data_IF_113184007699
#
_entry.id   IF_113184007699
#
_cell.length_a   1.000
_cell.length_b   1.000
_cell.length_c   1.000
_cell.angle_alpha   90.00
_cell.angle_beta   90.00
_cell.angle_gamma   90.00
#
_symmetry.space_group_name_H-M   'P 1'
#
loop_
_entity.id
_entity.type
_entity.pdbx_description
1 polymer ?
#
# COMPACT_ATOMS: atom_id res chain seq x y z
N UNK A 1 -5.21 11.98 -7.01
CA UNK A 1 -3.66 11.77 -7.14
C UNK A 1 -2.79 10.69 -8.02
N UNK A 2 -2.04 10.97 -8.49
CA UNK A 2 -1.63 9.82 -9.50
C UNK A 2 -0.56 8.75 -8.65
N UNK A 3 -0.59 7.25 -9.06
CA UNK A 3 -0.13 5.97 -8.16
C UNK A 3 1.50 6.81 -8.28
N UNK A 4 2.08 5.67 -7.18
CA UNK A 4 3.69 6.06 -7.34
C UNK A 4 3.96 4.91 -8.50
N UNK A 5 3.84 4.37 -9.00
CA UNK A 5 4.29 3.37 -9.86
C UNK A 5 4.06 4.19 -11.18
N UNK A 6 2.84 4.89 -11.71
CA UNK A 6 2.45 5.66 -12.87
C UNK A 6 4.00 6.81 -12.46
N UNK A 7 3.70 7.52 -11.30
CA UNK A 7 5.23 8.72 -10.84
C UNK A 7 6.57 8.07 -11.62
N UNK A 8 6.69 6.67 -10.88
CA UNK A 8 8.38 6.42 -11.02
C UNK A 8 8.43 6.62 -12.83
N UNK A 9 7.46 5.69 -13.42
CA UNK A 9 7.29 5.45 -15.13
C UNK A 9 7.78 6.88 -15.54
N UNK A 10 6.60 7.88 -15.18
CA UNK A 10 6.93 9.40 -16.01
C UNK A 10 7.81 10.07 -15.66
N UNK A 11 8.63 9.73 -14.38
CA UNK A 11 10.16 10.22 -14.13
C UNK A 11 10.99 9.92 -15.11
N UNK A 12 11.08 8.40 -15.09
CA UNK A 12 11.93 7.91 -16.15
C UNK A 12 11.85 8.09 -17.87
N UNK A 13 10.86 8.45 -17.84
CA UNK A 13 10.10 9.10 -19.36
C UNK A 13 10.73 10.60 -19.78
N UNK A 14 10.49 11.15 -18.49
CA UNK A 14 10.73 12.48 -18.13
C UNK A 14 12.49 13.03 -18.50
N UNK A 15 13.61 11.81 -17.79
CA UNK A 15 14.27 12.31 -17.90
C UNK A 15 15.31 11.40 -19.04
N UNK A 16 14.71 10.71 -19.58
CA UNK A 16 14.95 10.26 -21.45
C UNK A 16 14.99 11.36 -22.17
N UNK A 17 13.32 12.14 -22.19
CA UNK A 17 13.52 13.01 -23.05
C UNK A 17 14.41 13.98 -22.38
N UNK A 18 14.16 14.85 -21.79
CA UNK A 18 15.60 15.91 -21.15
C UNK A 18 16.73 15.46 -21.45
N UNK A 19 17.52 13.87 -21.32
CA UNK A 19 18.57 13.96 -21.79
C UNK A 19 19.18 13.70 -23.26
N UNK A 20 17.79 13.53 -23.96
CA UNK A 20 17.95 13.53 -25.23
C UNK A 20 18.16 15.29 -25.90
N UNK A 21 17.22 16.14 -25.51
CA UNK A 21 16.78 17.29 -25.84
C UNK A 21 18.47 18.17 -25.17
N UNK A 22 18.77 17.36 -24.31
CA UNK A 22 20.18 17.72 -24.16
C UNK A 22 21.47 17.29 -24.88
N UNK A 23 21.52 16.50 -25.02
CA UNK A 23 22.37 15.65 -26.61
C UNK A 23 22.22 16.41 -27.75
N UNK A 24 21.02 16.80 -28.00
CA UNK A 24 21.38 17.70 -29.06
C UNK A 24 22.00 18.93 -29.09
N UNK A 25 21.90 19.38 -27.75
CA UNK A 25 23.09 20.85 -27.60
C UNK A 25 24.72 20.37 -27.54
N UNK A 26 25.02 19.12 -27.53
CA UNK A 26 26.08 19.07 -27.31
C UNK A 26 26.39 19.01 -25.64
N UNK A 27 24.98 18.65 -24.50
CA UNK A 27 25.10 18.26 -23.23
C UNK A 27 24.76 16.93 -22.91
N UNK A 28 24.95 16.44 -21.92
CA UNK A 28 23.93 15.61 -21.56
C UNK A 28 23.47 15.70 -20.22
N UNK A 29 22.71 14.66 -19.37
CA UNK A 29 22.56 14.42 -17.71
C UNK A 29 23.79 13.61 -16.78
N UNK A 30 24.21 13.53 -16.28
CA UNK A 30 25.71 13.13 -16.07
C UNK A 30 25.53 11.86 -15.16
N UNK A 31 24.44 11.63 -13.99
CA UNK A 31 23.62 10.48 -13.81
C UNK A 31 21.73 10.66 -13.43
N UNK A 32 21.37 9.87 -15.12
CA UNK A 32 19.89 10.37 -15.38
C UNK A 32 19.37 9.64 -14.01
N UNK A 33 19.93 8.53 -13.78
CA UNK A 33 19.04 6.86 -12.82
C UNK A 33 19.39 7.80 -11.36
N UNK A 34 20.32 8.24 -11.35
CA UNK A 34 19.89 9.09 -9.69
C UNK A 34 19.51 10.13 -9.65
N UNK A 35 19.24 11.55 -10.48
CA UNK A 35 18.48 12.16 -10.74
C UNK A 35 17.06 11.75 -10.19
N UNK A 36 16.74 10.58 -11.25
CA UNK A 36 14.90 9.48 -10.73
C UNK A 36 14.94 9.21 -9.74
N UNK A 37 16.27 8.73 -9.37
CA UNK A 37 15.78 8.15 -7.88
C UNK A 37 15.16 8.89 -6.83
N UNK A 38 16.33 10.26 -6.42
CA UNK A 38 16.37 11.16 -5.86
C UNK A 38 14.89 11.91 -6.16
N UNK A 39 14.32 12.73 -6.93
CA UNK A 39 12.95 12.68 -7.21
C UNK A 39 12.19 12.02 -6.77
N UNK A 40 12.12 10.87 -6.96
CA UNK A 40 10.89 10.14 -6.96
C UNK A 40 11.12 9.68 -5.04
N UNK A 41 12.18 9.69 -4.16
CA UNK A 41 11.80 9.64 -2.90
C UNK A 41 11.60 10.88 -2.41
N UNK A 42 12.10 12.38 -2.98
CA UNK A 42 11.72 13.72 -2.49
C UNK A 42 9.91 13.85 -2.68
N UNK A 43 9.21 13.40 -3.73
CA UNK A 43 8.22 13.37 -4.29
C UNK A 43 7.37 12.58 -4.21
N UNK A 44 7.87 11.64 -3.83
CA UNK A 44 7.03 10.07 -3.94
C UNK A 44 5.75 10.58 -3.22
N UNK A 45 4.64 9.90 -4.05
CA UNK A 45 3.07 10.38 -4.02
C UNK A 45 2.25 9.61 -3.22
N UNK A 46 3.11 8.09 -2.84
CA UNK A 46 2.32 7.43 -1.99
C UNK A 46 2.95 7.31 0.05
N UNK A 47 2.36 8.03 0.36
CA UNK A 47 3.22 8.53 2.14
C UNK A 47 3.79 7.00 2.50
N UNK A 48 3.21 5.99 2.58
CA UNK A 48 3.85 4.50 3.03
C UNK A 48 4.92 4.46 2.16
N UNK A 49 5.34 4.28 1.19
CA UNK A 49 6.55 4.31 0.41
C UNK A 49 7.20 5.52 1.06
N UNK A 50 6.77 6.23 0.94
CA UNK A 50 7.65 7.75 1.30
C UNK A 50 7.98 7.54 2.92
N UNK A 51 7.30 6.81 3.80
CA UNK A 51 8.14 6.27 5.05
C UNK A 51 9.01 5.48 4.71
N UNK A 52 9.30 4.41 4.19
CA UNK A 52 9.82 3.70 4.15
C UNK A 52 11.35 4.03 3.53
N UNK A 53 11.73 5.40 2.56
CA UNK A 53 12.55 6.00 2.12
C UNK A 53 13.22 6.66 3.25
N UNK A 54 12.55 7.11 4.43
CA UNK A 54 13.33 7.90 5.39
C UNK A 54 14.25 6.93 5.81
N UNK A 55 14.65 5.36 5.79
CA UNK A 55 15.00 4.69 6.83
C UNK A 55 16.77 4.58 6.21
N UNK A 56 17.05 5.11 4.94
CA UNK A 56 18.56 5.91 4.57
C UNK A 56 18.36 7.08 3.56
N UNK A 57 19.75 8.03 3.51
CA UNK A 57 19.33 9.25 2.94
C UNK A 57 19.28 8.78 1.19
N UNK A 58 18.61 9.74 0.79
CA UNK A 58 18.28 9.13 -0.86
C UNK A 58 19.56 8.66 -1.71
N UNK A 59 20.48 9.35 -1.56
CA UNK A 59 21.67 8.97 -2.42
C UNK A 59 22.26 8.05 -2.54
N UNK A 60 21.27 6.88 -1.33
CA UNK A 60 21.95 5.47 -1.18
C UNK A 60 21.08 4.63 -1.75
N UNK A 61 19.60 5.30 -2.20
CA UNK A 61 18.67 4.08 -2.49
C UNK A 61 19.28 3.77 -4.04
N UNK A 62 18.41 3.14 -4.53
CA UNK A 62 18.72 1.90 -6.13
C UNK A 62 17.84 2.01 -6.76
N UNK A 63 17.82 2.64 -8.16
CA UNK A 63 16.33 2.15 -9.07
C UNK A 63 16.28 1.18 -8.63
N UNK A 64 16.81 -0.18 -8.59
CA UNK A 64 16.65 -1.28 -8.52
C UNK A 64 15.78 -1.88 -6.99
N UNK A 65 16.11 -1.11 -5.53
CA UNK A 65 15.25 -0.91 -4.58
C UNK A 65 14.20 -0.54 -4.79
N UNK A 66 13.81 0.90 -5.16
CA UNK A 66 12.65 1.67 -5.66
C UNK A 66 11.86 0.59 -6.42
N UNK A 67 12.12 0.24 -7.29
CA UNK A 67 11.78 -1.08 -7.77
C UNK A 67 11.00 -1.91 -7.36
N UNK A 68 11.79 -2.55 -6.07
CA UNK A 68 11.02 -4.00 -5.25
C UNK A 68 10.26 -3.26 -4.61
N UNK A 69 10.31 -2.02 -3.80
CA UNK A 69 9.45 -1.61 -2.98
C UNK A 69 8.07 -1.11 -3.99
N UNK A 70 8.61 -0.64 -4.87
CA UNK A 70 6.94 -0.32 -5.81
C UNK A 70 6.81 -1.80 -5.80
N UNK A 71 6.97 -2.97 -6.50
CA UNK A 71 6.85 -4.04 -6.93
C UNK A 71 6.10 -4.82 -5.86
N UNK A 72 6.49 -4.71 -4.65
CA UNK A 72 6.33 -5.08 -3.20
C UNK A 72 4.95 -4.24 -2.86
N UNK A 73 4.53 -2.81 -2.97
CA UNK A 73 3.59 -2.12 -2.65
C UNK A 73 2.16 -2.90 -3.74
N UNK A 74 2.56 -2.83 -5.14
CA UNK A 74 1.42 -3.74 -6.32
C UNK A 74 1.02 -4.86 -6.03
N UNK A 75 2.22 -5.84 -4.93
CA UNK A 75 1.55 -7.28 -4.76
C UNK A 75 0.82 -7.01 -3.47
N UNK A 76 1.47 -6.33 -2.69
CA UNK A 76 0.13 -5.82 -1.12
C UNK A 76 -1.25 -5.45 -1.70
N UNK A 77 -1.06 -4.55 -2.17
CA UNK A 77 -2.71 -4.19 -2.91
C UNK A 77 -3.69 -4.89 -3.66
N UNK A 78 -2.68 -5.43 -4.67
CA UNK A 78 -3.51 -7.04 -5.84
C UNK A 78 -3.83 -8.00 -4.35
N UNK A 79 -3.08 -8.46 -3.20
CA UNK A 79 -3.59 -9.39 -2.24
C UNK A 79 -4.80 -8.80 -1.24
N UNK A 80 -5.00 -7.61 -1.43
CA UNK A 80 -5.94 -7.13 -0.11
C UNK A 80 -7.29 -6.90 -1.12
N UNK A 81 -7.19 -6.33 -1.96
CA UNK A 81 -8.29 -6.79 -3.41
C UNK A 81 -8.75 -8.51 -3.58
N UNK A 82 -8.21 -9.06 -3.66
CA UNK A 82 -8.23 -10.46 -3.68
C UNK A 82 -8.74 -11.06 -2.45
N UNK A 83 -8.38 -10.74 -1.34
CA UNK A 83 -8.92 -11.01 -0.12
C UNK A 83 -10.42 -10.12 0.07
N UNK A 84 -10.45 -9.16 0.05
CA UNK A 84 -12.03 -8.55 0.28
C UNK A 84 -13.10 -9.11 -0.92
N UNK A 85 -12.38 -9.64 -2.05
CA UNK A 85 -13.59 -10.11 -3.02
C UNK A 85 -14.25 -11.45 -3.26
N UNK A 86 -13.16 -12.37 -1.98
CA UNK A 86 -13.21 -13.33 -1.28
C UNK A 86 -14.56 -13.50 -0.23
N UNK A 87 -14.82 -12.22 0.66
CA UNK A 87 -15.94 -12.06 1.74
C UNK A 87 -16.97 -11.17 1.14
N UNK A 88 -16.80 -11.31 -0.61
CA UNK A 88 -18.03 -10.80 -0.95
C UNK A 88 -19.18 -11.80 -1.68
N UNK A 89 -18.46 -12.87 -1.38
CA UNK A 89 -18.90 -14.09 -2.59
C UNK A 89 -19.74 -15.17 -1.35
N UNK A 90 -20.17 -15.10 0.18
CA UNK A 90 -20.21 -15.78 1.11
C UNK A 90 -21.63 -15.47 1.31
N UNK A 91 -22.71 -15.16 0.46
CA UNK A 91 -24.10 -15.15 0.77
C UNK A 91 -24.99 -15.97 0.02
N UNK A 92 -24.82 -17.23 -0.09
CA UNK A 92 -26.04 -18.00 -0.36
C UNK A 92 -25.95 -19.42 0.89
N UNK A 93 -26.69 -19.05 1.61
CA UNK A 93 -27.61 -20.53 2.00
C UNK A 93 -27.28 -21.63 1.65
N UNK A 94 -26.68 -22.46 2.07
CA UNK A 94 -27.02 -24.43 2.62
C UNK A 94 -26.22 -24.38 3.83
N UNK A 95 -26.96 -25.06 4.52
CA UNK A 95 -26.63 -26.43 5.31
C UNK A 95 -27.99 -27.32 5.02
N UNK A 96 -27.73 -28.95 5.64
CA UNK A 96 -26.70 -29.32 6.23
C UNK A 96 -26.02 -30.55 5.83
N UNK A 97 -24.65 -30.98 6.81
CA UNK A 97 -24.25 -31.83 7.27
C UNK A 97 -24.05 -33.11 6.04
N UNK A 98 -23.30 -33.71 6.19
CA UNK A 98 -22.33 -35.09 5.86
C UNK A 98 -20.66 -34.92 6.33
N UNK A 99 -20.63 -35.20 7.07
CA UNK A 99 -19.12 -36.25 7.72
C UNK A 99 -18.10 -36.46 6.53
N UNK A 100 -17.10 -36.53 6.59
CA UNK A 100 -15.76 -37.11 6.11
C UNK A 100 -14.57 -35.93 6.16
N UNK A 101 -13.67 -36.86 7.13
CA UNK A 101 -12.64 -36.44 6.80
C UNK A 101 -11.80 -37.12 5.90
N UNK A 102 -10.51 -36.85 5.19
CA UNK A 102 -9.58 -37.51 5.59
C UNK A 102 -8.42 -36.55 6.06
N UNK A 103 -7.04 -37.04 6.84
CA UNK A 103 -5.77 -37.28 6.87
C UNK A 103 -5.10 -36.38 6.01
N UNK A 104 -4.62 -35.02 6.83
CA UNK A 104 -3.99 -34.51 5.93
C UNK A 104 -2.68 -33.54 6.88
N UNK A 105 -1.63 -33.93 8.05
CA UNK A 105 -0.59 -33.60 9.02
C UNK A 105 -0.52 -31.71 8.15
N UNK A 106 -1.23 -30.48 8.56
CA UNK A 106 -0.26 -29.57 8.43
C UNK A 106 0.05 -29.05 9.87
N UNK A 107 1.38 -29.17 10.12
CA UNK A 107 2.13 -28.73 11.50
C UNK A 107 1.45 -27.33 12.00
N UNK A 108 0.98 -27.36 12.89
CA UNK A 108 0.82 -26.03 13.52
C UNK A 108 1.95 -25.52 13.57
N UNK A 109 2.30 -24.50 12.51
CA UNK A 109 3.48 -23.54 13.33
C UNK A 109 3.14 -22.73 14.51
N UNK A 110 3.82 -22.50 15.29
CA UNK A 110 3.63 -22.30 16.67
C UNK A 110 3.81 -20.98 16.10
N UNK A 111 2.74 -19.98 16.33
CA UNK A 111 2.06 -18.41 16.57
C UNK A 111 3.09 -18.14 17.88
N UNK A 112 4.39 -17.38 17.55
CA UNK A 112 4.83 -17.05 18.51
C UNK A 112 4.06 -15.52 18.72
N UNK A 113 4.18 -15.78 20.47
CA UNK A 113 2.91 -14.96 21.18
C UNK A 113 3.13 -13.01 20.92
N UNK A 114 4.00 -12.98 20.47
CA UNK A 114 4.35 -11.84 20.25
C UNK A 114 3.38 -11.20 18.94
N UNK A 115 3.46 -11.90 18.14
CA UNK A 115 2.72 -11.77 16.78
C UNK A 115 1.37 -11.47 16.33
N UNK A 116 0.50 -12.61 17.87
CA UNK A 116 -0.58 -12.89 17.80
C UNK A 116 -1.10 -11.62 19.16
N UNK A 117 -0.44 -11.25 20.09
CA UNK A 117 -0.28 -9.92 20.66
C UNK A 117 0.07 -8.55 19.66
N UNK A 118 0.12 -8.38 19.02
CA UNK A 118 0.06 -7.45 17.73
C UNK A 118 -0.93 -7.61 17.29
N UNK A 119 -1.19 -8.02 16.53
CA UNK A 119 -2.58 -8.84 15.42
C UNK A 119 -3.85 -8.46 16.53
N UNK A 120 -4.14 -8.99 17.80
CA UNK A 120 -5.19 -8.53 18.44
C UNK A 120 -4.77 -6.70 18.91
N UNK A 121 -3.80 -6.35 18.72
CA UNK A 121 -3.43 -4.94 19.34
C UNK A 121 -3.80 -4.18 18.19
N UNK A 122 -4.11 -4.53 16.80
CA UNK A 122 -4.54 -3.99 15.43
C UNK A 122 -5.76 -4.08 15.02
N UNK A 123 -6.67 -5.15 15.58
CA UNK A 123 -7.92 -5.19 15.45
C UNK A 123 -8.97 -4.54 16.84
N UNK A 124 -8.24 -4.21 17.96
CA UNK A 124 -8.93 -2.94 18.40
C UNK A 124 -8.80 -1.87 18.01
N UNK A 125 -7.64 -1.21 17.61
CA UNK A 125 -7.69 -0.19 17.18
C UNK A 125 -8.31 0.15 16.17
N UNK A 126 -8.26 -0.62 14.64
CA UNK A 126 -9.48 -0.72 13.72
C UNK A 126 -10.91 -0.70 14.39
N UNK A 127 -11.34 -1.55 15.47
CA UNK A 127 -12.47 -1.47 15.98
C UNK A 127 -13.15 0.06 16.59
N UNK A 128 -11.74 0.34 17.20
CA UNK A 128 -12.57 1.68 17.81
C UNK A 128 -12.81 2.80 16.58
N UNK A 129 -11.76 3.16 15.77
CA UNK A 129 -12.13 3.90 14.22
C UNK A 129 -13.09 3.67 13.86
N UNK A 130 -13.78 2.37 13.94
CA UNK A 130 -14.92 1.89 13.30
C UNK A 130 -16.17 2.40 14.23
N UNK A 131 -16.19 1.87 15.40
CA UNK A 131 -17.37 3.05 16.12
C UNK A 131 -17.18 4.81 16.31
N UNK A 132 -16.12 5.02 16.34
CA UNK A 132 -15.67 6.43 16.36
C UNK A 132 -16.87 6.97 14.88
N UNK A 133 -16.59 6.59 13.72
CA UNK A 133 -16.70 6.35 12.32
C UNK A 133 -18.83 6.48 12.66
N UNK A 134 -19.12 5.36 13.45
CA UNK A 134 -20.23 5.29 13.81
C UNK A 134 -21.13 6.77 14.17
N UNK A 135 -20.66 6.90 15.29
CA UNK A 135 -20.88 7.46 16.10
C UNK A 135 -20.83 9.12 15.94
N UNK A 136 -19.81 9.59 14.71
CA UNK A 136 -20.02 11.16 14.55
C UNK A 136 -21.16 10.87 13.71
N UNK A 137 -21.97 10.09 13.31
CA UNK A 137 -23.34 10.72 12.21
C UNK A 137 -24.58 11.11 12.88
N UNK A 138 -24.60 10.68 14.23
CA UNK A 138 -25.84 10.76 15.07
C UNK A 138 -25.71 12.87 15.73
N UNK A 139 -24.69 13.43 15.28
CA UNK A 139 -24.87 14.89 16.44
C UNK A 139 -24.87 16.00 15.19
N UNK A 140 -25.31 15.52 14.18
CA UNK A 140 -25.34 16.57 12.87
C UNK A 140 -27.01 16.43 11.99
N UNK A 141 -27.91 16.31 13.17
CA UNK A 141 -29.04 16.74 12.64
C UNK A 141 -30.24 17.21 13.98
N UNK A 142 -29.97 17.94 14.55
CA UNK A 142 -31.23 18.90 14.84
C UNK A 142 -31.16 20.37 15.07
N UNK A 143 -30.77 20.89 13.95
CA UNK A 143 -31.45 22.40 14.22
C UNK A 143 -33.38 22.52 14.22
N UNK A 144 -33.39 22.83 15.27
CA UNK A 144 -34.70 22.53 15.62
C UNK A 144 -34.72 24.97 15.77
N UNK A 145 -35.37 25.19 14.87
CA UNK A 145 -35.91 26.76 15.05
C UNK A 145 -36.76 27.02 16.40
N UNK A 146 -37.06 27.91 16.79
CA UNK A 146 -38.10 28.93 17.04
C UNK A 146 -37.70 30.28 16.85
N UNK A 147 -38.92 30.56 16.18
CA UNK A 147 -39.78 31.96 16.16
C UNK A 147 -39.22 32.99 16.92
#
# INVERSE_FOLDING_TARGET
GEDAMDYWIRLNKSIDAVDECLRRRGKCVEDPRGEVVMMFISHCPDPTLSLSFQMKPPEQWTAAEIQRCLDGRVRKVRSVVANTQALDSADTLHDPMATLQPTGAYSVATVEPVSQQMVTMFDRVLSLCNASLATGRQRAGRSQAPQ
#
